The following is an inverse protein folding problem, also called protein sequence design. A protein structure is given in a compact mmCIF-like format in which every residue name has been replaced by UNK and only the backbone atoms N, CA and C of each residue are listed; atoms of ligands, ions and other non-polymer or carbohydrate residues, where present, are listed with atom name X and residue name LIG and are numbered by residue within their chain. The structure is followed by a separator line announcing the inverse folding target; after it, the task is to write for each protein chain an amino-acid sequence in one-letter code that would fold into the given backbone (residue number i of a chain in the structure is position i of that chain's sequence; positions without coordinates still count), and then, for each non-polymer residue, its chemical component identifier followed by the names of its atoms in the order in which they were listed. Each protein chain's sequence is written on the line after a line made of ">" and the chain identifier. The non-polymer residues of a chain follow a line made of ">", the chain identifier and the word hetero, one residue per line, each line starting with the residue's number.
data_IF_946703056779
#
_entry.id   IF_946703056779
#
_cell.length_a   1.000
_cell.length_b   1.000
_cell.length_c   1.000
_cell.angle_alpha   90.00
_cell.angle_beta   90.00
_cell.angle_gamma   90.00
#
_symmetry.space_group_name_H-M   'P 1'
#
loop_
_entity.id
_entity.type
_entity.pdbx_description
1 polymer ?
#
# COMPACT_ATOMS: atom_id res chain seq x y z
N UNK A 1 -28.35 -47.76 -29.48
CA UNK A 1 -28.71 -46.64 -30.19
C UNK A 1 -28.84 -45.62 -28.93
N UNK A 2 -28.23 -44.12 -28.82
CA UNK A 2 -28.45 -43.28 -29.41
C UNK A 2 -30.21 -42.54 -28.84
N UNK A 3 -29.95 -41.20 -27.92
CA UNK A 3 -28.50 -40.10 -27.62
C UNK A 3 -29.39 -39.44 -26.78
N UNK A 4 -28.44 -38.74 -25.96
CA UNK A 4 -28.43 -37.13 -25.59
C UNK A 4 -30.00 -36.68 -25.31
N UNK A 5 -30.62 -35.82 -23.65
CA UNK A 5 -30.56 -35.23 -23.83
C UNK A 5 -29.90 -34.58 -21.62
N UNK A 6 -29.09 -34.11 -22.03
CA UNK A 6 -29.00 -32.89 -22.15
C UNK A 6 -28.90 -32.28 -20.28
N UNK A 7 -27.57 -32.58 -19.48
CA UNK A 7 -26.82 -31.83 -19.15
C UNK A 7 -27.65 -30.70 -18.72
N UNK A 8 -28.45 -30.80 -17.30
CA UNK A 8 -29.32 -29.82 -16.87
C UNK A 8 -29.49 -30.26 -15.33
N UNK A 9 -28.50 -31.03 -14.66
CA UNK A 9 -29.02 -31.71 -13.20
C UNK A 9 -27.24 -31.57 -12.41
N UNK A 10 -26.35 -31.10 -12.86
CA UNK A 10 -24.91 -30.69 -12.66
C UNK A 10 -24.77 -29.78 -12.37
N UNK A 11 -25.72 -29.09 -11.72
CA UNK A 11 -25.30 -27.40 -11.30
C UNK A 11 -25.91 -27.30 -9.57
N UNK A 12 -25.70 -28.53 -9.00
CA UNK A 12 -26.06 -28.60 -8.06
C UNK A 12 -25.04 -28.99 -6.82
N UNK A 13 -23.53 -29.14 -7.32
CA UNK A 13 -22.97 -29.87 -6.66
C UNK A 13 -21.32 -28.83 -6.78
N UNK A 14 -21.15 -28.05 -5.72
CA UNK A 14 -19.84 -26.92 -5.80
C UNK A 14 -20.51 -25.00 -6.67
N UNK A 15 -21.18 -24.50 -5.64
CA UNK A 15 -20.30 -24.03 -4.71
C UNK A 15 -20.79 -24.15 -3.15
N UNK A 16 -20.74 -24.72 -2.09
CA UNK A 16 -21.03 -24.54 -1.04
C UNK A 16 -19.85 -24.67 -0.07
N UNK A 17 -18.73 -23.43 -0.87
CA UNK A 17 -17.64 -22.89 -0.32
C UNK A 17 -17.21 -21.95 -0.56
N UNK A 18 -18.51 -20.61 0.22
CA UNK A 18 -18.08 -19.40 0.28
C UNK A 18 -18.98 -18.71 1.66
N UNK A 19 -19.37 -19.94 2.42
CA UNK A 19 -19.91 -19.42 3.79
C UNK A 19 -18.59 -18.30 4.87
N UNK A 20 -18.32 -17.58 4.58
CA UNK A 20 -17.75 -16.47 5.66
C UNK A 20 -17.57 -14.83 4.78
N UNK A 21 -18.95 -14.66 4.66
CA UNK A 21 -19.12 -13.07 4.12
C UNK A 21 -19.75 -12.50 6.05
N UNK A 22 -18.65 -12.43 6.74
CA UNK A 22 -18.87 -12.08 7.99
C UNK A 22 -18.26 -10.99 7.74
N UNK A 23 -18.74 -9.62 6.82
CA UNK A 23 -18.73 -8.36 6.99
C UNK A 23 -19.85 -8.02 8.59
N UNK A 24 -18.34 -8.11 9.09
CA UNK A 24 -18.84 -7.32 10.45
C UNK A 24 -18.83 -5.32 9.97
N UNK A 25 -19.92 -5.20 10.63
CA UNK A 25 -20.03 -3.45 10.16
C UNK A 25 -19.27 -2.63 10.78
N UNK A 26 -18.61 -2.04 9.93
CA UNK A 26 -18.35 -0.67 9.49
C UNK A 26 -18.43 0.12 8.49
N UNK A 27 -18.80 1.29 8.85
CA UNK A 27 -19.14 1.99 7.96
C UNK A 27 -18.58 2.28 6.62
N UNK A 28 -19.17 2.46 5.66
CA UNK A 28 -18.04 2.40 4.16
C UNK A 28 -17.16 3.87 4.73
N UNK A 29 -16.17 3.71 5.09
CA UNK A 29 -15.01 5.42 5.14
C UNK A 29 -15.34 5.30 3.61
N UNK A 30 -15.03 6.27 2.65
CA UNK A 30 -15.15 6.65 1.30
C UNK A 30 -13.95 6.53 1.09
N UNK A 31 -14.26 5.54 -0.23
CA UNK A 31 -13.51 4.80 -1.08
C UNK A 31 -12.16 6.04 -1.11
N UNK A 32 -10.67 5.70 -0.36
CA UNK A 32 -9.50 6.00 -0.61
C UNK A 32 -9.31 6.42 -2.10
N UNK A 33 -9.83 7.69 -2.53
CA UNK A 33 -9.54 7.84 -4.06
C UNK A 33 -8.24 7.87 -4.23
N UNK A 34 -7.60 7.69 -4.76
CA UNK A 34 -5.68 7.07 -5.35
C UNK A 34 -5.94 9.03 -6.46
N UNK A 35 -4.78 10.05 -5.77
CA UNK A 35 -4.69 10.77 -6.83
C UNK A 35 -3.52 10.95 -7.67
N UNK A 36 -4.18 10.32 -8.85
CA UNK A 36 -2.85 9.77 -9.57
C UNK A 36 -2.45 10.80 -10.35
N UNK A 37 -2.75 11.91 -10.43
CA UNK A 37 -1.47 12.84 -10.93
C UNK A 37 -1.22 13.29 -9.97
N UNK A 38 -1.18 13.37 -8.49
CA UNK A 38 0.30 13.22 -7.45
C UNK A 38 1.06 12.21 -7.78
N UNK A 39 0.44 11.30 -7.75
CA UNK A 39 1.22 9.84 -8.02
C UNK A 39 2.33 9.84 -9.03
N UNK A 40 2.00 10.31 -10.65
CA UNK A 40 2.71 10.38 -10.97
C UNK A 40 4.07 11.45 -10.87
N UNK A 41 3.98 12.75 -10.23
CA UNK A 41 4.44 13.45 -9.96
C UNK A 41 5.39 12.71 -8.41
N UNK A 42 4.71 12.40 -7.72
CA UNK A 42 6.14 11.64 -6.55
C UNK A 42 6.68 10.38 -7.07
N UNK A 43 6.23 9.85 -7.94
CA UNK A 43 7.45 9.24 -8.71
C UNK A 43 8.27 9.49 -9.48
N UNK A 44 7.96 10.48 -10.29
CA UNK A 44 9.13 11.47 -11.17
C UNK A 44 10.03 11.94 -9.63
N UNK A 45 9.83 12.56 -8.95
CA UNK A 45 10.88 13.13 -7.52
C UNK A 45 11.24 11.97 -7.22
N UNK A 46 11.01 10.93 -6.77
CA UNK A 46 11.29 10.11 -6.28
C UNK A 46 12.98 9.10 -7.00
N UNK A 47 12.85 9.02 -8.12
CA UNK A 47 13.43 8.67 -9.73
C UNK A 47 14.38 10.30 -9.12
N UNK A 48 14.60 11.64 -9.07
CA UNK A 48 14.94 12.17 -9.43
C UNK A 48 15.97 12.76 -7.68
N UNK A 49 15.24 12.57 -6.74
CA UNK A 49 15.73 12.56 -5.39
C UNK A 49 16.79 11.14 -5.39
N UNK A 50 16.36 10.30 -6.20
CA UNK A 50 17.25 8.97 -5.83
C UNK A 50 18.28 9.40 -6.69
N UNK A 51 18.33 9.65 -7.41
CA UNK A 51 19.64 10.18 -8.60
C UNK A 51 20.65 11.61 -7.95
N UNK A 52 19.94 11.78 -7.06
CA UNK A 52 20.80 13.22 -6.19
C UNK A 52 21.78 12.57 -5.20
N UNK A 53 21.08 11.09 -5.11
CA UNK A 53 22.04 10.49 -3.66
C UNK A 53 22.80 9.28 -4.31
N UNK A 54 22.58 9.67 -5.16
CA UNK A 54 23.66 8.09 -6.14
C UNK A 54 22.75 6.58 -6.53
N UNK A 55 21.61 6.99 -6.05
CA UNK A 55 20.52 5.69 -5.95
C UNK A 55 19.98 5.87 -7.73
N UNK A 56 19.88 4.48 -8.22
CA UNK A 56 19.24 4.22 -9.48
C UNK A 56 17.90 3.41 -8.87
N UNK A 57 16.86 4.53 -8.90
CA UNK A 57 15.09 3.58 -8.49
C UNK A 57 14.92 4.11 -9.75
N UNK A 58 13.93 3.19 -10.08
CA UNK A 58 12.80 2.60 -11.14
C UNK A 58 11.36 2.21 -10.23
N UNK A 59 10.64 3.22 -11.08
CA UNK A 59 8.73 2.94 -10.78
C UNK A 59 8.82 1.37 -11.49
N UNK A 60 8.11 0.57 -10.63
CA UNK A 60 7.78 -0.55 -10.80
C UNK A 60 6.36 -0.97 -10.35
N UNK A 61 5.50 -1.33 -11.84
CA UNK A 61 4.17 -1.31 -11.68
C UNK A 61 3.38 -2.54 -10.98
N UNK A 62 4.27 -3.98 -10.69
CA UNK A 62 3.73 -4.77 -9.21
C UNK A 62 4.04 -4.36 -8.01
N UNK A 63 4.83 -3.69 -7.53
CA UNK A 63 4.91 -3.07 -6.95
C UNK A 63 3.82 -1.59 -6.29
N UNK A 64 3.26 -1.16 -7.42
CA UNK A 64 2.75 0.03 -7.74
C UNK A 64 1.14 -0.71 -6.84
N UNK A 65 1.01 -2.07 -7.88
CA UNK A 65 0.34 -2.52 -7.82
C UNK A 65 -0.63 -3.20 -6.09
N UNK A 66 0.80 -3.33 -5.35
CA UNK A 66 0.95 -3.72 -4.01
C UNK A 66 0.64 -2.64 -3.25
N UNK A 67 1.17 -1.96 -3.38
CA UNK A 67 0.83 -0.57 -2.91
C UNK A 67 -0.67 -0.13 -2.89
N UNK A 68 -0.94 0.21 -3.75
CA UNK A 68 -2.30 -0.42 -3.93
C UNK A 68 -3.72 -0.83 -3.28
N UNK A 69 -2.90 -2.29 -2.99
CA UNK A 69 -4.04 -3.27 -2.22
C UNK A 69 -3.85 -2.77 -0.69
N UNK A 70 -2.78 -2.18 -0.51
CA UNK A 70 -2.11 -2.33 1.21
C UNK A 70 -2.98 -0.87 1.44
N UNK A 71 -3.99 0.06 0.65
CA UNK A 71 -3.69 1.51 0.69
C UNK A 71 -4.72 1.29 1.51
N UNK A 72 -5.90 0.58 1.32
CA UNK A 72 -7.19 0.82 2.54
C UNK A 72 -6.85 0.33 3.82
N UNK A 73 -5.84 -0.57 4.16
CA UNK A 73 -5.38 -1.07 5.81
C UNK A 73 -4.08 0.01 5.92
N UNK A 74 -3.24 0.71 4.80
CA UNK A 74 -2.43 1.65 5.32
C UNK A 74 -3.40 2.72 6.15
N UNK A 75 -4.43 3.99 4.94
CA UNK A 75 -5.95 4.75 5.72
C UNK A 75 -6.16 4.16 6.54
N UNK A 76 -6.29 2.64 7.29
CA UNK A 76 -6.63 2.28 8.69
C UNK A 76 -6.08 2.50 9.82
N UNK A 77 -4.68 2.24 9.43
CA UNK A 77 -3.87 2.53 10.25
C UNK A 77 -3.40 3.92 10.82
N UNK A 78 -3.51 5.23 9.45
CA UNK A 78 -3.45 5.81 9.58
C UNK A 78 -4.22 7.04 10.35
N UNK A 79 -5.55 6.76 10.52
CA UNK A 79 -6.91 6.73 10.87
C UNK A 79 -7.28 6.66 12.38
N UNK A 80 -6.45 5.81 12.90
CA UNK A 80 -6.37 4.94 14.02
C UNK A 80 -5.47 5.96 14.85
N UNK A 81 -4.25 5.85 14.09
CA UNK A 81 -3.38 6.95 14.83
C UNK A 81 -3.93 8.46 15.51
N UNK A 82 -4.98 8.91 14.94
CA UNK A 82 -5.49 10.05 14.76
C UNK A 82 -6.56 9.45 16.38
N UNK A 83 -7.11 8.54 16.43
CA UNK A 83 -7.47 8.04 17.45
C UNK A 83 -6.64 7.92 18.84
N UNK A 84 -6.01 6.74 18.87
CA UNK A 84 -5.59 6.31 19.94
C UNK A 84 -4.16 5.50 19.70
N UNK A 85 -3.07 5.60 20.32
CA UNK A 85 -1.60 4.63 20.23
C UNK A 85 -2.38 3.29 20.10
N UNK A 86 -3.03 2.83 21.35
CA UNK A 86 -3.30 1.54 21.17
C UNK A 86 -4.35 1.16 19.93
N UNK A 87 -5.03 1.46 19.23
CA UNK A 87 -6.08 1.52 17.92
C UNK A 87 -5.06 1.66 16.54
N UNK A 88 -4.17 2.45 16.98
CA UNK A 88 -3.34 2.58 15.84
C UNK A 88 -2.23 1.16 15.90
N UNK A 89 -1.64 0.95 16.84
CA UNK A 89 -0.61 -0.17 16.88
C UNK A 89 -1.30 -1.88 16.33
N UNK A 90 -2.68 -2.11 16.60
CA UNK A 90 -3.50 -2.46 16.03
C UNK A 90 -3.74 -3.04 13.83
N UNK A 91 -3.73 -1.78 14.41
CA UNK A 91 -4.48 -1.26 12.22
C UNK A 91 -3.10 -1.21 11.80
N UNK A 92 -1.52 -1.05 12.28
CA UNK A 92 -0.88 -1.31 12.20
C UNK A 92 0.03 -2.68 12.24
N UNK A 93 -0.57 -3.42 13.16
CA UNK A 93 -0.30 -5.08 12.83
C UNK A 93 -0.80 -5.80 11.73
N UNK A 94 -2.26 -5.51 11.58
CA UNK A 94 -3.02 -5.36 10.39
C UNK A 94 -3.23 -5.35 9.22
N UNK A 95 -2.08 -4.23 8.90
CA UNK A 95 -1.30 -3.26 7.71
C UNK A 95 0.00 -4.27 7.46
N UNK A 96 0.86 -4.78 8.25
CA UNK A 96 1.78 -5.60 8.25
C UNK A 96 1.42 -6.65 8.03
N UNK A 97 0.72 -8.01 8.30
CA UNK A 97 -0.20 -8.47 8.27
C UNK A 97 -0.44 -9.04 6.75
N UNK A 98 -1.50 -7.89 6.30
CA UNK A 98 -1.68 -8.15 5.11
C UNK A 98 -0.91 -7.58 3.70
N UNK A 99 0.25 -6.64 3.83
CA UNK A 99 1.29 -6.14 2.96
C UNK A 99 1.83 -7.91 3.24
N UNK A 100 2.33 -8.76 4.03
CA UNK A 100 3.23 -9.57 3.72
C UNK A 100 2.51 -11.02 2.95
N UNK A 101 1.04 -11.02 3.34
CA UNK A 101 0.05 -11.69 1.98
C UNK A 101 0.16 -11.23 1.01
N UNK A 102 0.43 -9.88 1.05
CA UNK A 102 0.05 -9.45 -0.67
C UNK A 102 1.90 -9.19 -1.63
N UNK A 103 2.76 -9.32 -0.93
CA UNK A 103 3.85 -9.27 -1.45
C UNK A 103 4.09 -10.56 -2.20
N UNK A 104 3.33 -11.61 -1.62
CA UNK A 104 3.75 -13.12 -2.17
C UNK A 104 5.04 -13.86 -1.63
N UNK A 105 5.68 -13.34 -0.87
CA UNK A 105 7.53 -13.37 -0.43
C UNK A 105 8.35 -12.97 -1.37
N UNK A 106 8.09 -11.74 -2.17
CA UNK A 106 8.95 -10.77 -2.75
C UNK A 106 9.34 -10.06 -1.46
N UNK A 107 11.12 -9.64 -1.71
CA UNK A 107 12.01 -8.79 -0.84
C UNK A 107 11.16 -7.96 -1.02
N UNK A 108 10.45 -6.99 0.11
CA UNK A 108 9.93 -5.33 -0.22
C UNK A 108 9.48 -5.21 1.28
N UNK A 109 10.35 -3.71 1.16
CA UNK A 109 9.34 -2.66 2.23
C UNK A 109 7.81 -1.89 2.07
N UNK A 110 7.39 -2.43 3.00
CA UNK A 110 6.04 -1.13 2.93
C UNK A 110 6.56 0.38 3.54
N UNK A 111 6.46 1.24 3.15
CA UNK A 111 6.85 2.55 3.48
C UNK A 111 5.86 3.80 3.73
N UNK A 112 4.90 3.66 4.81
CA UNK A 112 3.70 5.24 4.50
C UNK A 112 4.90 6.35 5.06
N UNK A 113 4.32 7.52 4.24
CA UNK A 113 4.37 8.83 4.63
C UNK A 113 3.72 9.65 4.62
N UNK A 114 3.49 10.40 5.77
CA UNK A 114 2.03 10.88 5.87
C UNK A 114 2.27 12.84 5.93
N UNK A 115 1.98 13.20 5.44
CA UNK A 115 1.84 14.85 5.12
C UNK A 115 0.57 15.25 6.08
N UNK A 116 0.44 16.01 7.15
CA UNK A 116 -0.80 16.95 7.34
C UNK A 116 -1.26 17.99 6.14
N UNK A 117 -2.94 17.44 6.51
CA UNK A 117 -3.58 18.79 5.46
C UNK A 117 -3.02 20.39 4.82
N UNK A 118 -2.50 20.68 6.09
CA UNK A 118 -1.99 21.88 5.87
C UNK A 118 -0.52 21.73 5.08
N UNK A 119 -0.13 20.62 4.73
CA UNK A 119 1.51 20.81 4.14
C UNK A 119 1.31 19.99 2.82
N UNK A 120 1.32 20.79 1.61
CA UNK A 120 1.37 20.41 0.37
C UNK A 120 2.39 19.70 -0.30
N UNK A 121 2.15 18.55 -0.60
CA UNK A 121 2.92 17.25 -0.97
C UNK A 121 3.75 17.84 -2.57
N UNK A 122 5.37 18.44 -2.16
CA UNK A 122 5.76 18.91 -3.23
C UNK A 122 6.90 18.53 -3.76
N UNK A 123 8.06 18.05 -4.00
CA UNK A 123 9.44 17.43 -4.60
C UNK A 123 10.06 17.75 -3.16
N UNK A 124 10.49 19.14 -2.84
CA UNK A 124 11.08 19.62 -1.55
C UNK A 124 10.39 19.24 -0.18
N UNK A 125 8.67 19.26 0.25
CA UNK A 125 8.28 18.31 1.79
C UNK A 125 8.54 17.01 1.52
N UNK A 126 8.58 16.18 -0.21
CA UNK A 126 8.71 15.27 0.21
C UNK A 126 10.45 14.71 0.31
N UNK A 127 11.31 15.42 0.25
CA UNK A 127 12.70 15.22 0.06
C UNK A 127 13.14 15.63 1.78
N UNK A 128 12.50 16.72 2.03
CA UNK A 128 12.24 16.97 3.52
C UNK A 128 11.93 15.71 4.66
N UNK A 129 10.93 15.31 4.31
CA UNK A 129 9.96 13.81 4.82
C UNK A 129 11.01 12.47 4.56
N UNK A 130 11.71 12.52 3.51
CA UNK A 130 12.79 11.52 3.65
C UNK A 130 13.65 11.89 4.38
N UNK A 131 14.54 12.77 4.34
CA UNK A 131 15.65 13.62 5.42
C UNK A 131 15.37 12.84 6.82
N UNK A 132 13.99 13.66 6.85
CA UNK A 132 13.35 13.28 8.67
C UNK A 132 13.31 11.62 8.90
N UNK A 133 12.42 11.10 8.23
CA UNK A 133 12.14 9.44 8.45
C UNK A 133 13.42 8.26 8.17
N UNK A 134 14.71 8.71 7.67
CA UNK A 134 15.82 8.24 6.85
C UNK A 134 15.84 7.00 7.60
N UNK A 135 16.02 7.15 9.10
CA UNK A 135 16.99 6.20 10.09
C UNK A 135 15.74 5.50 10.07
N UNK A 136 14.50 5.24 9.88
CA UNK A 136 12.88 4.57 10.17
C UNK A 136 13.43 3.93 8.95
N UNK A 137 13.60 4.80 7.61
CA UNK A 137 13.23 3.98 6.45
C UNK A 137 14.24 3.12 6.34
N UNK A 138 15.24 3.15 6.69
CA UNK A 138 16.86 2.02 6.73
C UNK A 138 16.25 1.05 7.46
N UNK A 139 15.84 1.22 8.45
CA UNK A 139 15.79 0.24 9.47
C UNK A 139 14.79 -0.94 9.25
N UNK A 140 13.59 -0.50 8.37
CA UNK A 140 12.62 -1.16 7.97
C UNK A 140 12.95 -1.71 6.54
N UNK A 141 13.98 -0.71 5.48
CA UNK A 141 14.08 -1.69 4.60
C UNK A 141 15.09 -3.01 4.82
N UNK A 142 15.88 -2.83 5.94
CA UNK A 142 17.06 -3.87 6.22
C UNK A 142 15.94 -5.37 6.93
N UNK A 143 15.12 -4.88 7.86
CA UNK A 143 14.40 -5.45 8.29
C UNK A 143 13.67 -6.54 7.28
N UNK A 144 13.23 -6.08 6.10
CA UNK A 144 12.60 -6.47 5.10
C UNK A 144 13.25 -7.42 4.10
N UNK A 145 14.65 -7.29 4.21
CA UNK A 145 15.88 -7.92 3.50
C UNK A 145 16.07 -7.10 2.38
N UNK A 146 15.97 -5.59 2.21
CA UNK A 146 15.75 -4.73 1.04
C UNK A 146 17.30 -4.32 1.63
N UNK A 147 18.48 -4.52 1.00
CA UNK A 147 20.20 -4.01 1.13
C UNK A 147 19.84 -3.03 0.03
N UNK A 148 19.91 -3.31 -1.03
CA UNK A 148 20.18 -2.09 -2.54
C UNK A 148 18.81 -2.05 -3.02
N UNK A 149 18.04 -1.24 -2.06
CA UNK A 149 16.86 -0.34 -2.91
C UNK A 149 16.85 0.09 -4.92
N UNK A 150 16.40 -0.48 -5.39
CA UNK A 150 16.50 -0.17 -7.11
C UNK A 150 14.99 -0.14 -7.73
N UNK A 151 13.95 -0.67 -7.27
CA UNK A 151 12.77 -0.61 -7.94
C UNK A 151 11.44 -0.09 -6.34
N UNK A 152 10.82 0.34 -6.86
CA UNK A 152 9.54 1.17 -5.69
C UNK A 152 8.35 0.97 -6.88
N UNK A 153 7.77 1.16 -5.96
CA UNK A 153 5.55 1.38 -6.07
C UNK A 153 4.92 1.87 -4.93
N UNK A 154 4.18 3.33 -5.62
CA UNK A 154 3.57 4.14 -5.21
C UNK A 154 2.51 4.28 -5.30
N UNK A 155 1.58 4.66 -4.50
CA UNK A 155 0.14 5.03 -4.63
C UNK A 155 -0.03 7.28 -3.85
N UNK A 156 -0.83 7.75 -3.53
CA UNK A 156 -1.36 8.51 -2.84
C UNK A 156 -2.96 9.28 -2.86
N UNK A 157 -2.70 8.87 -1.54
CA UNK A 157 -4.35 9.73 -1.39
C UNK A 157 -4.36 10.35 0.02
N UNK A 158 -5.58 11.38 -1.03
CA UNK A 158 -5.81 12.72 0.27
C UNK A 158 -7.00 12.28 1.05
N UNK A 159 -6.82 12.23 1.88
CA UNK A 159 -7.68 12.02 3.22
C UNK A 159 -7.58 13.20 3.41
N UNK A 160 -8.60 13.98 4.53
CA UNK A 160 -9.50 15.28 5.15
C UNK A 160 -7.91 16.17 6.34
N UNK A 161 -7.63 15.15 6.68
CA UNK A 161 -6.80 15.41 7.79
C UNK A 161 -5.26 15.29 7.15
N UNK A 162 -4.91 14.52 6.15
CA UNK A 162 -3.79 14.35 6.15
C UNK A 162 -3.20 13.99 4.51
N UNK A 163 -2.75 13.93 3.84
CA UNK A 163 -2.32 13.18 2.39
C UNK A 163 -0.79 12.15 2.89
N UNK A 164 -1.31 11.02 2.60
CA UNK A 164 -0.43 9.35 2.50
C UNK A 164 0.10 9.29 1.26
N UNK A 165 1.43 9.12 1.05
CA UNK A 165 2.07 8.66 0.39
C UNK A 165 2.36 6.99 0.29
N UNK A 166 2.18 5.98 0.33
CA UNK A 166 2.54 4.76 0.03
C UNK A 166 3.47 4.16 -0.74
N UNK A 167 4.84 4.24 -0.20
CA UNK A 167 5.56 3.38 -0.90
C UNK A 167 5.90 1.76 -0.80
N UNK A 168 6.20 0.67 -1.67
CA UNK A 168 6.52 -0.46 -1.49
C UNK A 168 7.62 -0.25 -2.02
N UNK A 169 9.19 -0.60 -1.60
CA UNK A 169 10.24 -0.22 -1.68
C UNK A 169 10.67 -2.03 -2.20
N UNK A 170 11.88 -2.28 -3.22
CA UNK A 170 12.08 -3.50 -3.20
C UNK A 170 13.64 -3.44 -3.94
N UNK A 171 14.53 -4.52 -3.98
CA UNK A 171 15.62 -5.12 -5.18
C UNK A 171 15.34 -4.91 -6.26
#
# INVERSE_FOLDING_TARGET
>A
MKKMKRLVAVLLVGIMALAMLTACGVTPSAPSMRDTALEESVAQWTVELGRSKGLELTLDSELTEISNKCLPVAVKAENARLTSPNAHFDAVNKRETFFAEAKKGKTAALVPVTFTSEIEVTKDTLAYAYAALRADVQSNLEQAGVINPTKFGVTVTKQKEYTLVLFVVSE
#
